data_IF_962436664677
#
_entry.id   IF_962436664677
#
_cell.length_a   1.000
_cell.length_b   1.000
_cell.length_c   1.000
_cell.angle_alpha   90.00
_cell.angle_beta   90.00
_cell.angle_gamma   90.00
#
_symmetry.space_group_name_H-M   'P 1'
#
loop_
_entity.id
_entity.type
_entity.pdbx_description
1 polymer ?
#
# COMPACT_ATOMS: atom_id res chain seq x y z
N UNK A 1 -11.02 -23.12 -5.30
CA UNK A 1 -10.00 -21.90 -4.66
C UNK A 1 -10.23 -20.67 -5.35
N UNK A 2 -9.46 -20.13 -6.28
CA UNK A 2 -10.24 -19.04 -7.10
C UNK A 2 -11.46 -18.85 -6.52
N UNK A 3 -12.39 -18.92 -7.39
CA UNK A 3 -13.64 -19.23 -7.77
C UNK A 3 -15.01 -18.88 -5.74
N UNK A 4 -14.63 -19.32 -5.10
CA UNK A 4 -14.49 -19.06 -2.98
C UNK A 4 -13.84 -17.38 -3.07
N UNK A 5 -12.50 -16.80 -3.31
CA UNK A 5 -12.09 -16.01 -3.14
C UNK A 5 -12.44 -15.33 -3.81
N UNK A 6 -12.69 -14.81 -5.11
CA UNK A 6 -14.07 -14.03 -5.64
C UNK A 6 -15.68 -13.85 -4.98
N UNK A 7 -15.94 -15.30 -4.30
CA UNK A 7 -17.51 -15.31 -4.38
C UNK A 7 -17.44 -13.97 -2.96
N UNK A 8 -16.35 -14.80 -1.68
CA UNK A 8 -16.12 -13.98 -0.97
C UNK A 8 -15.92 -12.22 -1.14
N UNK A 9 -15.20 -12.04 -1.77
CA UNK A 9 -14.49 -10.32 -2.35
C UNK A 9 -16.22 -9.74 -2.83
N UNK A 10 -16.84 -10.43 -3.67
CA UNK A 10 -17.94 -9.95 -3.88
C UNK A 10 -19.08 -9.77 -2.97
N UNK A 11 -19.03 -10.64 -1.98
CA UNK A 11 -20.06 -10.19 -1.04
C UNK A 11 -19.58 -9.29 -0.24
N UNK A 12 -18.65 -9.06 0.38
CA UNK A 12 -18.49 -8.14 1.06
C UNK A 12 -18.09 -6.95 0.35
N UNK A 13 -18.13 -6.82 -0.93
CA UNK A 13 -17.68 -5.74 -1.83
C UNK A 13 -19.61 -5.04 -1.67
N UNK A 14 -20.91 -5.88 -1.82
CA UNK A 14 -21.91 -5.71 -1.92
C UNK A 14 -22.51 -5.39 -0.47
N UNK A 15 -21.99 -5.99 0.40
CA UNK A 15 -22.37 -5.67 1.89
C UNK A 15 -21.86 -4.09 1.97
N UNK A 16 -20.74 -3.90 1.50
CA UNK A 16 -19.88 -2.32 2.06
C UNK A 16 -20.69 -1.12 1.42
N UNK A 17 -21.70 -1.55 0.25
CA UNK A 17 -22.15 -0.67 -0.69
C UNK A 17 -23.16 -0.50 -0.27
N UNK A 18 -23.42 -0.84 0.72
CA UNK A 18 -25.13 -1.19 1.74
C UNK A 18 -24.95 -0.34 2.71
N UNK A 19 -23.47 -0.45 3.68
CA UNK A 19 -23.25 0.15 4.95
C UNK A 19 -22.23 -0.17 5.47
N UNK A 20 -21.49 -0.08 6.55
CA UNK A 20 -19.78 -0.29 6.90
C UNK A 20 -19.96 -1.74 7.64
N UNK A 21 -18.88 -2.41 6.96
CA UNK A 21 -18.64 -3.99 7.15
C UNK A 21 -17.39 -3.87 8.03
N UNK A 22 -17.47 -5.43 9.02
CA UNK A 22 -16.09 -5.81 9.49
C UNK A 22 -15.60 -6.81 8.54
N UNK A 23 -14.73 -7.06 7.36
CA UNK A 23 -14.32 -7.77 6.77
C UNK A 23 -13.80 -8.33 7.23
N UNK A 24 -13.73 -10.26 7.63
CA UNK A 24 -13.47 -10.89 7.54
C UNK A 24 -12.21 -11.95 6.93
N UNK A 25 -10.91 -11.48 7.12
CA UNK A 25 -9.78 -12.22 6.42
C UNK A 25 -10.44 -13.77 5.60
N UNK A 26 -10.56 -13.80 4.37
CA UNK A 26 -10.31 -15.28 3.86
C UNK A 26 -9.93 -16.09 4.27
N UNK A 27 -10.80 -17.76 4.42
CA UNK A 27 -9.94 -18.81 5.04
C UNK A 27 -10.22 -18.84 6.84
N UNK A 28 -10.79 -17.82 7.62
CA UNK A 28 -11.09 -17.62 8.67
C UNK A 28 -12.08 -18.90 9.04
N UNK A 29 -12.05 -19.93 10.02
CA UNK A 29 -13.24 -20.78 10.43
C UNK A 29 -13.35 -20.97 11.43
N UNK A 30 -15.19 -20.64 12.27
CA UNK A 30 -15.16 -21.31 13.55
C UNK A 30 -15.10 -22.35 13.79
N UNK A 31 -15.32 -22.69 15.02
CA UNK A 31 -14.93 -24.06 15.31
C UNK A 31 -16.78 -24.86 15.40
N UNK A 32 -17.47 -24.20 15.80
CA UNK A 32 -18.98 -23.71 15.15
C UNK A 32 -19.79 -22.71 15.74
N UNK A 33 -21.18 -23.06 15.22
CA UNK A 33 -21.95 -21.51 15.16
C UNK A 33 -22.12 -20.86 16.53
N UNK A 34 -22.26 -21.68 17.81
CA UNK A 34 -22.00 -21.06 19.31
C UNK A 34 -20.64 -20.74 19.82
N UNK A 35 -19.23 -20.69 19.21
CA UNK A 35 -18.23 -20.54 19.15
C UNK A 35 -18.28 -19.00 19.11
N UNK A 36 -18.93 -18.80 17.52
CA UNK A 36 -18.86 -17.54 16.59
C UNK A 36 -19.56 -16.77 17.32
N UNK A 37 -21.25 -17.29 17.81
CA UNK A 37 -21.75 -16.02 18.81
C UNK A 37 -21.08 -15.79 19.97
N UNK A 38 -20.62 -16.70 20.53
CA UNK A 38 -19.71 -16.01 21.75
C UNK A 38 -18.67 -14.92 21.98
N UNK A 39 -17.90 -15.43 20.37
CA UNK A 39 -17.10 -14.26 20.14
C UNK A 39 -17.73 -13.11 19.67
N UNK A 40 -19.04 -12.96 18.62
CA UNK A 40 -19.43 -12.21 18.67
C UNK A 40 -20.03 -10.96 19.39
N UNK A 41 -20.75 -11.80 20.51
CA UNK A 41 -21.32 -11.42 22.34
C UNK A 41 -20.12 -10.63 22.77
N UNK A 42 -19.05 -10.97 23.26
CA UNK A 42 -17.87 -10.58 23.80
C UNK A 42 -17.42 -9.69 23.18
N UNK A 43 -17.15 -9.58 21.92
CA UNK A 43 -16.77 -8.54 21.36
C UNK A 43 -17.79 -7.05 20.75
N UNK A 44 -19.05 -7.37 20.95
CA UNK A 44 -20.10 -6.51 20.49
C UNK A 44 -20.03 -4.79 20.72
N UNK A 45 -19.38 -4.14 22.11
CA UNK A 45 -19.16 -3.00 21.92
C UNK A 45 -18.32 -2.82 21.14
N UNK A 46 -16.85 -3.19 20.90
CA UNK A 46 -15.65 -2.98 19.90
C UNK A 46 -16.34 -2.81 18.66
N UNK A 47 -16.96 -4.35 18.00
CA UNK A 47 -17.73 -4.21 16.90
C UNK A 47 -18.56 -2.83 16.52
N UNK A 48 -19.40 -2.74 17.21
CA UNK A 48 -20.09 -1.96 17.00
C UNK A 48 -19.43 -0.55 17.09
N UNK A 49 -18.59 0.04 17.79
CA UNK A 49 -18.02 1.42 17.84
C UNK A 49 -16.85 1.09 16.60
N UNK A 50 -16.06 0.09 16.17
CA UNK A 50 -15.18 -0.30 14.84
C UNK A 50 -16.21 0.38 13.68
N UNK A 51 -17.64 0.02 13.53
CA UNK A 51 -18.57 -0.49 12.64
C UNK A 51 -18.70 1.40 12.55
N UNK A 52 -19.28 2.17 13.70
CA UNK A 52 -19.67 3.73 13.56
C UNK A 52 -18.53 4.38 13.14
N UNK A 53 -17.31 3.83 13.05
CA UNK A 53 -15.91 4.68 13.35
C UNK A 53 -16.11 4.54 11.47
N UNK A 54 -15.85 3.62 10.50
CA UNK A 54 -15.93 2.87 9.53
C UNK A 54 -16.98 3.68 8.49
N UNK A 55 -18.33 3.98 9.13
CA UNK A 55 -19.59 4.31 8.46
C UNK A 55 -19.02 5.93 7.80
N UNK A 56 -19.44 5.75 6.39
CA UNK A 56 -19.82 7.00 5.34
C UNK A 56 -17.86 6.91 4.86
N UNK A 57 -16.91 4.99 4.84
CA UNK A 57 -15.47 5.26 4.36
C UNK A 57 -15.45 4.21 3.93
N UNK A 58 -14.37 4.18 3.08
CA UNK A 58 -13.77 3.12 2.12
C UNK A 58 -12.13 3.30 2.30
N UNK A 59 -11.92 2.24 2.12
CA UNK A 59 -10.75 2.14 2.15
C UNK A 59 -9.71 2.18 0.53
N UNK A 60 -9.02 2.42 0.41
CA UNK A 60 -7.85 3.02 -0.61
C UNK A 60 -6.85 2.63 -0.02
N UNK A 61 -6.21 1.15 -1.28
CA UNK A 61 -5.06 0.83 -0.92
C UNK A 61 -3.55 1.52 -1.89
N UNK A 62 -2.69 1.93 -1.44
CA UNK A 62 -1.44 2.62 -2.42
C UNK A 62 -0.16 2.06 -2.13
N UNK A 63 0.10 1.28 -3.29
CA UNK A 63 1.15 0.93 -3.24
C UNK A 63 2.26 2.00 -4.44
N UNK A 64 3.83 2.30 -3.95
CA UNK A 64 4.92 2.57 -4.86
C UNK A 64 5.64 1.35 -4.45
N UNK A 65 6.16 1.53 -6.39
CA UNK A 65 7.27 0.50 -6.45
C UNK A 65 8.18 0.91 -7.46
N UNK A 66 9.32 0.96 -7.15
CA UNK A 66 10.78 1.79 -8.51
C UNK A 66 9.91 1.62 -9.57
N UNK A 67 10.08 2.58 -10.82
CA UNK A 67 9.72 2.72 -11.78
C UNK A 67 10.69 1.63 -12.57
N UNK A 68 9.98 0.94 -13.63
CA UNK A 68 10.70 -0.01 -14.83
C UNK A 68 12.39 0.76 -15.58
N UNK A 69 11.91 1.82 -15.71
CA UNK A 69 12.80 2.80 -16.46
C UNK A 69 14.23 3.72 -15.78
N UNK A 70 13.02 3.58 -14.13
CA UNK A 70 14.28 4.14 -12.86
C UNK A 70 15.70 3.65 -13.27
N UNK A 71 16.15 2.80 -13.34
CA UNK A 71 17.50 2.25 -13.82
C UNK A 71 18.46 3.09 -15.05
N UNK A 72 17.85 3.47 -15.70
CA UNK A 72 17.77 4.37 -16.98
C UNK A 72 18.75 5.73 -16.29
N UNK A 73 17.50 6.30 -15.88
CA UNK A 73 17.62 7.27 -15.00
C UNK A 73 18.59 7.39 -13.66
N UNK A 74 18.73 6.73 -13.02
CA UNK A 74 19.72 6.80 -12.33
C UNK A 74 21.12 6.67 -12.75
N UNK A 75 21.20 5.74 -13.49
CA UNK A 75 22.70 5.79 -14.89
C UNK A 75 23.12 7.02 -15.55
N UNK A 76 21.82 7.39 -15.44
CA UNK A 76 22.30 9.05 -16.14
C UNK A 76 22.36 10.28 -15.43
N UNK A 77 21.72 10.54 -14.42
CA UNK A 77 21.34 11.36 -13.80
C UNK A 77 22.33 11.30 -11.95
N UNK A 78 22.79 10.49 -11.57
CA UNK A 78 23.40 9.61 -10.77
C UNK A 78 24.75 10.07 -10.85
N UNK A 79 25.88 11.53 -10.13
CA UNK A 79 26.67 11.47 -9.89
C UNK A 79 27.80 9.99 -9.25
N UNK A 80 27.30 9.82 -8.37
CA UNK A 80 28.48 8.50 -7.91
C UNK A 80 28.02 7.62 -8.45
N UNK A 81 26.81 7.14 -9.32
CA UNK A 81 26.93 5.96 -10.05
C UNK A 81 27.38 6.44 -11.14
N UNK A 82 27.30 7.14 -11.84
CA UNK A 82 28.36 8.01 -13.56
C UNK A 82 29.71 7.12 -13.33
N UNK A 83 30.31 8.22 -12.11
CA UNK A 83 31.42 8.13 -11.86
C UNK A 83 31.86 6.26 -11.18
N UNK A 84 31.34 6.02 -10.74
CA UNK A 84 31.58 4.12 -10.52
C UNK A 84 31.50 3.43 -11.73
N UNK A 85 30.44 3.79 -12.52
CA UNK A 85 30.62 2.65 -13.92
C UNK A 85 31.59 3.20 -14.46
N UNK A 86 31.95 4.79 -14.45
CA UNK A 86 33.05 4.87 -15.61
C UNK A 86 34.71 3.90 -14.81
N UNK A 87 34.64 3.91 -13.48
CA UNK A 87 36.27 3.49 -12.83
C UNK A 87 35.66 2.08 -13.25
N UNK A 88 34.91 1.09 -13.29
CA UNK A 88 34.34 -0.06 -13.53
C UNK A 88 34.94 -0.58 -15.40
N UNK A 89 34.54 0.47 -15.79
CA UNK A 89 35.07 0.58 -17.49
C UNK A 89 36.45 0.18 -17.53
N UNK A 90 36.72 1.39 -16.88
CA UNK A 90 38.75 1.50 -17.35
C UNK A 90 39.44 0.41 -16.03
N UNK A 91 38.92 0.15 -15.34
CA UNK A 91 39.38 -1.20 -14.44
C UNK A 91 38.28 -1.93 -14.02
N UNK A 92 38.15 -2.96 -14.82
CA UNK A 92 36.66 -4.34 -14.86
C UNK A 92 37.71 -5.18 -13.83
N UNK A 93 36.70 -5.35 -13.05
CA UNK A 93 36.71 -6.27 -11.50
C UNK A 93 36.00 -6.47 -10.89
N UNK A 94 35.84 -7.67 -10.16
CA UNK A 94 34.33 -7.92 -9.39
C UNK A 94 34.05 -7.00 -8.38
N UNK A 95 35.41 -6.14 -7.25
CA UNK A 95 35.10 -5.15 -6.48
C UNK A 95 33.74 -4.10 -7.37
N UNK A 96 35.08 -3.93 -8.15
CA UNK A 96 34.06 -2.73 -9.25
C UNK A 96 32.55 -2.84 -9.74
N UNK A 97 32.36 -4.07 -9.80
CA UNK A 97 31.08 -4.68 -10.09
C UNK A 97 30.07 -4.14 -9.23
N UNK A 98 30.96 -4.86 -7.93
CA UNK A 98 30.01 -4.92 -6.73
C UNK A 98 29.54 -3.51 -6.16
N UNK A 99 30.33 -2.98 -6.12
CA UNK A 99 30.31 -1.51 -5.61
C UNK A 99 29.61 -1.03 -6.52
N UNK A 100 29.60 -0.60 -7.82
CA UNK A 100 28.45 -0.30 -8.89
C UNK A 100 26.79 -0.91 -8.83
N UNK A 101 27.10 -2.08 -8.35
CA UNK A 101 25.95 -2.87 -7.91
C UNK A 101 25.17 -2.16 -6.86
N UNK A 102 26.08 -1.86 -6.08
CA UNK A 102 25.54 -1.56 -4.90
C UNK A 102 25.12 0.06 -4.37
N UNK A 103 25.63 1.21 -5.19
CA UNK A 103 25.54 2.59 -5.32
C UNK A 103 24.15 2.58 -6.24
N UNK A 104 23.77 1.97 -7.78
CA UNK A 104 22.67 1.35 -7.88
C UNK A 104 21.54 0.98 -7.20
N UNK A 105 21.61 0.19 -6.51
CA UNK A 105 20.75 -0.89 -5.65
C UNK A 105 19.93 0.90 -4.49
N UNK A 106 21.20 1.39 -4.11
CA UNK A 106 21.03 2.62 -2.86
C UNK A 106 20.47 3.77 -3.47
N UNK A 107 21.01 4.30 -4.88
CA UNK A 107 19.86 5.06 -5.35
C UNK A 107 18.40 4.65 -5.60
N UNK A 108 18.28 3.50 -6.26
CA UNK A 108 16.91 3.49 -6.88
C UNK A 108 16.16 3.32 -5.42
N UNK A 109 16.74 2.76 -4.03
CA UNK A 109 16.20 2.75 -2.93
C UNK A 109 15.51 4.16 -2.68
N UNK A 110 16.47 5.32 -2.56
CA UNK A 110 16.28 6.80 -2.00
C UNK A 110 15.36 7.20 -2.86
N UNK A 111 15.10 7.30 -4.11
CA UNK A 111 14.67 7.74 -5.01
C UNK A 111 12.82 7.10 -5.05
N UNK A 112 12.66 5.85 -4.75
CA UNK A 112 11.79 5.23 -4.31
C UNK A 112 11.20 5.55 -3.28
N UNK A 113 12.01 5.36 -2.01
CA UNK A 113 11.80 6.16 -0.51
C UNK A 113 11.22 8.03 -0.70
N UNK A 114 11.93 8.73 -1.41
CA UNK A 114 11.14 9.88 -1.48
C UNK A 114 10.16 10.09 -2.03
N UNK A 115 9.75 9.26 -3.12
CA UNK A 115 8.51 9.31 -3.78
C UNK A 115 7.24 8.69 -3.16
N UNK A 116 7.41 7.70 -1.90
CA UNK A 116 6.40 7.30 -1.04
C UNK A 116 6.38 8.45 -0.10
N UNK A 117 7.82 9.15 0.19
CA UNK A 117 7.22 10.07 1.49
C UNK A 117 6.03 11.70 0.05
N UNK A 118 6.20 12.07 -0.48
CA UNK A 118 5.63 12.91 -1.62
C UNK A 118 4.32 12.24 -1.67
N UNK A 119 4.09 10.92 -1.69
CA UNK A 119 2.70 10.58 -1.53
C UNK A 119 1.90 10.27 -0.26
N UNK A 120 2.18 9.67 0.04
CA UNK A 120 2.17 10.41 1.81
C UNK A 120 1.69 11.93 2.06
N UNK A 121 2.37 12.35 1.85
CA UNK A 121 2.03 14.32 1.96
C UNK A 121 1.18 14.78 1.43
N UNK A 122 0.92 14.24 0.42
CA UNK A 122 -0.30 14.67 -0.39
C UNK A 122 -1.20 14.02 -0.16
N UNK A 123 -1.55 12.51 -0.07
CA UNK A 123 -2.75 11.85 0.29
C UNK A 123 -3.23 11.38 1.72
N UNK A 124 -2.45 11.69 2.97
CA UNK A 124 -2.58 11.26 3.71
C UNK A 124 -3.58 12.39 4.50
N UNK A 125 -3.50 13.98 4.43
CA UNK A 125 -4.49 15.08 4.50
C UNK A 125 -5.97 14.92 3.67
N UNK A 126 -6.08 13.91 2.85
CA UNK A 126 -7.19 13.58 2.01
C UNK A 126 -7.78 12.09 2.89
N UNK A 127 -7.08 12.04 3.72
CA UNK A 127 -7.70 10.40 4.54
C UNK A 127 -7.84 11.17 5.94
N UNK A 128 -9.19 9.83 6.50
CA UNK A 128 -9.36 10.07 7.60
C UNK A 128 -7.69 9.38 8.79
N UNK A 129 -7.57 8.09 8.28
CA UNK A 129 -6.58 7.40 9.12
C UNK A 129 -5.93 6.99 7.50
N UNK A 130 -4.03 6.70 8.24
CA UNK A 130 -3.53 5.71 7.22
C UNK A 130 -2.87 4.71 8.30
N UNK A 131 -2.78 3.85 7.18
CA UNK A 131 -2.40 2.32 7.65
C UNK A 131 -1.34 1.88 7.08
N UNK A 132 -0.35 1.40 7.53
CA UNK A 132 0.89 0.49 6.97
C UNK A 132 0.31 -1.08 6.64
N UNK A 133 0.28 -1.32 5.62
CA UNK A 133 0.25 -2.70 4.89
C UNK A 133 1.68 -3.03 5.08
N UNK A 134 1.23 -4.55 5.01
CA UNK A 134 2.68 -5.86 4.89
C UNK A 134 3.59 -5.36 3.82
N UNK A 135 4.99 -5.32 4.46
CA UNK A 135 6.33 -4.98 3.42
C UNK A 135 6.43 -6.26 2.93
N UNK A 136 6.35 -5.74 1.33
CA UNK A 136 6.45 -6.13 0.08
C UNK A 136 7.31 -6.47 -0.71
N UNK A 137 8.11 -7.28 -1.02
CA UNK A 137 9.36 -6.86 -1.61
C UNK A 137 9.67 -6.16 -2.78
N UNK A 138 10.21 -5.14 -3.15
CA UNK A 138 10.31 -4.38 -3.65
C UNK A 138 9.35 -3.17 -4.21
N UNK A 139 8.07 -3.02 -2.90
CA UNK A 139 7.39 -2.11 -2.56
C UNK A 139 8.49 -1.46 -1.42
N UNK A 140 8.17 0.43 -1.86
CA UNK A 140 8.69 1.18 -1.22
C UNK A 140 7.78 1.75 -0.44
N UNK A 141 6.00 1.78 -0.21
CA UNK A 141 5.04 2.19 0.16
C UNK A 141 3.93 0.93 -0.23
N UNK A 142 3.32 0.70 0.89
CA UNK A 142 2.22 -0.31 0.92
C UNK A 142 1.60 0.82 1.83
N UNK A 143 0.20 0.96 1.77
CA UNK A 143 -0.37 2.36 2.72
C UNK A 143 -1.88 2.17 2.00
N UNK A 144 -2.41 1.88 2.99
CA UNK A 144 -4.24 1.84 3.68
C UNK A 144 -4.77 2.85 3.77
N UNK A 145 -5.08 3.78 2.99
CA UNK A 145 -6.38 5.24 3.66
C UNK A 145 -7.75 4.62 4.08
N UNK A 146 -7.99 5.61 4.85
CA UNK A 146 -9.32 5.50 5.10
C UNK A 146 -9.98 6.73 4.90
N UNK A 147 -10.91 6.59 3.43
CA UNK A 147 -11.04 8.08 3.03
C UNK A 147 -12.70 8.20 3.18
N UNK A 148 -13.32 9.36 3.17
CA UNK A 148 -14.83 9.94 3.37
C UNK A 148 -15.34 9.22 2.24
N UNK A 149 -16.09 8.22 2.01
CA UNK A 149 -16.90 8.21 0.54
C UNK A 149 -17.14 9.34 -0.31
N UNK A 150 -17.25 10.10 -0.33
CA UNK A 150 -17.51 11.65 -0.77
C UNK A 150 -16.74 12.49 -1.07
N UNK A 151 -15.42 12.19 -0.67
CA UNK A 151 -14.44 12.34 -0.78
C UNK A 151 -13.44 11.42 -2.00
N UNK A 152 -14.00 9.94 -1.77
CA UNK A 152 -13.14 9.42 -2.82
C UNK A 152 -12.80 9.60 -4.35
N UNK A 153 -13.65 10.35 -4.72
CA UNK A 153 -13.18 10.84 -6.16
C UNK A 153 -12.30 11.67 -6.07
N UNK A 154 -12.01 12.32 -5.21
CA UNK A 154 -10.85 13.82 -4.89
C UNK A 154 -9.32 12.70 -4.68
N UNK A 155 -9.89 11.93 -3.84
CA UNK A 155 -8.49 11.04 -3.49
C UNK A 155 -8.23 10.40 -4.69
N UNK A 156 -8.74 9.55 -5.42
CA UNK A 156 -8.20 8.89 -6.62
C UNK A 156 -7.25 9.96 -7.66
N UNK A 157 -8.52 11.19 -8.09
CA UNK A 157 -7.85 11.87 -8.85
C UNK A 157 -6.19 12.57 -8.37
N UNK A 158 -6.09 12.91 -6.79
CA UNK A 158 -4.97 13.07 -6.46
C UNK A 158 -3.89 11.94 -6.42
N UNK A 159 -4.11 10.74 -6.61
CA UNK A 159 -3.50 9.53 -6.89
C UNK A 159 -2.96 9.52 -8.14
N UNK A 160 -4.22 9.56 -9.30
CA UNK A 160 -3.93 9.41 -10.42
C UNK A 160 -2.98 11.03 -10.74
N UNK A 161 -3.20 12.26 -10.18
CA UNK A 161 -2.39 12.72 -10.34
C UNK A 161 -0.66 12.62 -10.30
N UNK A 162 -0.76 12.23 -9.11
CA UNK A 162 0.69 12.12 -8.41
C UNK A 162 1.52 10.57 -9.07
N UNK A 163 0.95 9.97 -9.49
CA UNK A 163 1.00 8.59 -11.03
C UNK A 163 1.67 9.23 -12.24
N UNK A 164 1.09 10.09 -12.72
CA UNK A 164 1.06 10.61 -13.95
C UNK A 164 2.62 11.38 -13.83
N UNK A 165 2.58 12.34 -12.92
CA UNK A 165 3.77 13.70 -12.68
C UNK A 165 5.01 12.26 -12.17
N UNK A 166 5.44 11.22 -11.22
CA UNK A 166 5.72 10.27 -11.14
C UNK A 166 6.32 9.23 -12.14
N UNK A 167 5.60 8.77 -12.65
CA UNK A 167 5.70 7.92 -13.60
C UNK A 167 7.32 7.16 -14.10
N UNK A 168 7.92 8.35 -14.17
CA UNK A 168 9.95 7.89 -14.52
C UNK A 168 10.27 7.58 -13.34
N UNK A 169 9.97 7.71 -12.24
CA UNK A 169 10.63 7.87 -10.77
C UNK A 169 10.17 6.07 -9.88
N UNK A 170 8.74 6.12 -10.07
CA UNK A 170 8.03 5.44 -9.48
C UNK A 170 6.72 4.56 -9.84
N UNK A 171 6.23 3.82 -9.90
CA UNK A 171 5.09 3.30 -10.03
C UNK A 171 4.39 3.04 -9.27
N UNK A 172 3.13 4.12 -9.51
CA UNK A 172 2.12 3.99 -8.04
C UNK A 172 1.05 3.00 -8.74
N UNK A 173 0.43 2.24 -7.98
CA UNK A 173 -1.26 1.45 -7.56
C UNK A 173 -1.89 1.93 -6.75
N UNK A 174 -3.00 2.19 -7.41
CA UNK A 174 -3.69 2.01 -5.98
C UNK A 174 -4.95 0.92 -6.05
N UNK A 175 -5.52 0.64 -5.18
CA UNK A 175 -7.02 -0.75 -5.63
C UNK A 175 -8.10 -0.10 -4.21
N UNK A 176 -8.78 0.30 -5.24
CA UNK A 176 -10.10 0.86 -4.42
C UNK A 176 -11.38 1.41 -5.25
N UNK A 177 -12.54 1.50 -4.57
CA UNK A 177 -12.72 1.42 -3.57
C UNK A 177 -12.47 0.23 -2.88
N UNK A 178 -12.34 0.00 -1.21
CA UNK A 178 -12.38 -1.41 -0.73
C UNK A 178 -12.95 -1.65 0.56
N UNK A 179 -13.82 -3.03 0.99
CA UNK A 179 -13.89 -3.15 2.39
C UNK A 179 -12.82 -2.63 3.16
N UNK A 180 -12.96 -1.79 4.21
CA UNK A 180 -11.80 -1.45 5.30
C UNK A 180 -11.04 -2.38 6.46
N UNK A 181 -10.79 -3.34 5.39
CA UNK A 181 -9.63 -4.54 6.02
C UNK A 181 -8.48 -4.13 6.89
N UNK A 182 -7.93 -3.21 6.41
CA UNK A 182 -6.76 -2.29 7.27
C UNK A 182 -6.90 -1.61 8.36
N UNK A 183 -8.80 -1.69 9.02
CA UNK A 183 -9.06 -0.53 10.01
C UNK A 183 -9.80 -1.64 10.67
N UNK A 184 -10.16 -2.98 10.24
CA UNK A 184 -11.05 -3.49 11.85
C UNK A 184 -10.41 -3.77 13.06
N UNK A 185 -9.21 -3.88 12.79
CA UNK A 185 -8.14 -4.58 14.34
C UNK A 185 -8.17 -2.84 14.88
N UNK A 186 -7.39 -3.26 16.41
CA UNK A 186 -7.25 -2.23 16.87
C UNK A 186 -5.81 -1.09 16.23
N UNK A 187 -6.43 0.29 16.08
CA UNK A 187 -5.14 0.85 14.98
C UNK A 187 -3.81 0.50 15.92
N UNK A 188 -3.16 -0.11 15.38
CA UNK A 188 -1.65 -0.15 16.05
C UNK A 188 -0.99 -0.15 17.23
N UNK A 189 -0.33 -0.98 17.53
CA UNK A 189 0.61 -1.04 18.58
C UNK A 189 1.53 -1.92 17.70
N UNK A 190 2.31 -1.12 16.29
CA UNK A 190 3.75 -1.58 15.81
C UNK A 190 4.38 -1.87 17.10
N UNK A 191 5.33 -3.05 16.98
CA UNK A 191 6.41 -3.89 17.62
C UNK A 191 7.27 -4.12 16.81
#
# INVERSE_FOLDING_TARGET
MPDDLLAHQNLLMGLAERGPVLPMRFGVVAPDEDALLAQLTAAEAHHLATLRRLDGHVEVNVKALPAPDSLAQVLEEEAAVRRLREEARRRPGYEASVRLGEAIATALAQRAAEAGREVMRELAPLAREAAKGPDVQGCTLNTSFLVPRDHSERFRAAAERLAEERRNHVDIRFAGPLPCYSFVGESGAGG
#
